data_IF_712813659788
#
_entry.id   IF_712813659788
#
_cell.length_a   1.000
_cell.length_b   1.000
_cell.length_c   1.000
_cell.angle_alpha   90.00
_cell.angle_beta   90.00
_cell.angle_gamma   90.00
#
_symmetry.space_group_name_H-M   'P 1'
#
loop_
_entity.id
_entity.type
_entity.pdbx_description
1 polymer ?
#
# COMPACT_ATOMS: atom_id res chain seq x y z
N UNK A 1 -9.81 3.96 16.93
CA UNK A 1 -9.41 3.16 17.00
C UNK A 1 -9.05 2.27 15.77
N UNK A 2 -8.86 1.53 15.98
CA UNK A 2 -7.51 1.00 16.42
C UNK A 2 -7.51 0.31 15.12
N UNK A 3 -7.11 0.82 14.59
CA UNK A 3 -6.33 0.56 13.51
C UNK A 3 -6.11 -1.18 13.54
N UNK A 4 -6.01 -1.96 13.99
CA UNK A 4 -5.32 -2.64 14.88
C UNK A 4 -5.12 -3.39 13.40
N UNK A 5 -3.36 -3.91 13.43
CA UNK A 5 -3.02 -5.32 12.95
C UNK A 5 -3.65 -6.24 13.07
N UNK A 6 -3.41 -7.48 12.13
CA UNK A 6 -3.89 -8.67 12.73
C UNK A 6 -2.32 -9.73 13.34
N UNK A 7 -1.87 -9.41 14.18
CA UNK A 7 -0.85 -9.82 14.67
C UNK A 7 0.73 -8.82 13.34
N UNK A 8 0.11 -8.13 12.91
CA UNK A 8 1.26 -7.19 12.65
C UNK A 8 1.88 -5.99 13.14
N UNK A 9 2.68 -5.60 12.92
CA UNK A 9 3.16 -4.51 13.63
C UNK A 9 2.46 -3.17 14.24
N UNK A 10 2.13 -3.03 14.92
CA UNK A 10 0.84 -1.65 15.19
C UNK A 10 1.30 -0.58 14.99
N UNK A 11 0.52 0.47 14.71
CA UNK A 11 0.99 1.86 14.08
C UNK A 11 1.36 2.41 15.21
N UNK A 12 2.94 3.10 15.19
CA UNK A 12 3.28 4.26 15.78
C UNK A 12 3.05 5.43 15.83
N UNK A 13 2.86 6.10 17.03
CA UNK A 13 2.37 7.49 17.37
C UNK A 13 3.09 8.47 15.96
N UNK A 14 4.48 7.89 15.47
CA UNK A 14 4.86 8.57 14.13
C UNK A 14 4.18 8.41 12.98
N UNK A 15 3.74 6.96 12.70
CA UNK A 15 2.49 6.46 11.99
C UNK A 15 1.44 7.33 12.17
N UNK A 16 0.83 7.75 12.89
CA UNK A 16 -0.57 8.63 13.18
C UNK A 16 -0.07 9.57 12.63
N UNK A 17 0.90 10.61 13.28
CA UNK A 17 1.24 12.05 12.94
C UNK A 17 1.42 12.33 11.34
N UNK A 18 2.45 10.94 10.40
CA UNK A 18 2.21 11.18 9.52
C UNK A 18 1.11 10.98 8.14
N UNK A 19 0.22 10.26 9.03
CA UNK A 19 -0.98 10.12 8.52
C UNK A 19 -1.89 11.70 8.84
N UNK A 20 -1.67 11.88 9.68
CA UNK A 20 -2.55 13.67 9.76
C UNK A 20 -1.99 14.44 8.93
N UNK A 21 -1.00 14.40 8.48
CA UNK A 21 -0.64 15.48 8.17
C UNK A 21 -0.50 15.07 6.30
N UNK A 22 -0.92 14.07 5.79
CA UNK A 22 -1.70 13.39 4.62
C UNK A 22 -2.35 14.62 3.78
N UNK A 23 -2.04 15.48 2.42
CA UNK A 23 -3.14 15.92 1.48
C UNK A 23 -4.08 15.07 1.60
N UNK A 24 -5.24 16.51 0.91
CA UNK A 24 -6.68 15.25 -0.17
C UNK A 24 -5.71 14.98 -1.09
N UNK A 25 -6.39 13.56 -1.77
CA UNK A 25 -5.78 12.77 -2.32
C UNK A 25 -4.28 12.33 -2.58
N UNK A 26 -3.86 12.12 -1.55
CA UNK A 26 -2.87 11.54 -1.37
C UNK A 26 -2.98 10.47 -0.25
N UNK A 27 -2.06 9.39 -0.31
CA UNK A 27 -2.01 8.14 1.01
C UNK A 27 -1.00 7.85 1.08
N UNK A 28 -0.31 6.66 2.28
CA UNK A 28 0.31 6.23 2.65
C UNK A 28 -0.20 4.85 2.81
N UNK A 29 1.24 4.31 2.46
CA UNK A 29 1.26 2.93 2.31
C UNK A 29 2.59 2.38 3.53
N UNK A 30 2.32 1.87 4.64
CA UNK A 30 2.87 1.12 5.69
C UNK A 30 2.95 -0.35 5.48
N UNK A 31 4.46 -0.83 5.39
CA UNK A 31 4.52 -2.10 5.40
C UNK A 31 4.35 -2.81 6.75
N UNK A 32 3.64 -3.69 7.08
CA UNK A 32 3.59 -4.21 8.26
C UNK A 32 4.36 -5.46 8.57
N UNK A 33 4.87 -5.91 7.77
CA UNK A 33 5.71 -7.22 7.97
C UNK A 33 6.32 -7.46 6.75
N UNK A 34 7.55 -8.50 7.63
CA UNK A 34 8.78 -8.32 6.48
C UNK A 34 9.61 -7.81 6.51
N UNK A 35 10.97 -7.52 5.97
CA UNK A 35 12.39 -7.04 6.20
C UNK A 35 12.07 -5.75 6.26
N UNK A 36 11.22 -5.45 5.80
CA UNK A 36 10.91 -3.82 5.19
C UNK A 36 10.20 -3.10 5.87
N UNK A 37 9.24 -4.19 7.34
CA UNK A 37 8.83 -3.61 8.16
C UNK A 37 8.74 -2.12 8.50
N UNK A 38 7.82 -1.35 8.95
CA UNK A 38 7.92 0.26 9.14
C UNK A 38 8.23 0.75 8.47
N UNK A 39 7.93 0.23 6.84
CA UNK A 39 8.78 1.30 6.20
C UNK A 39 7.28 2.13 5.32
N UNK A 40 7.26 3.27 5.04
CA UNK A 40 5.94 4.28 4.31
C UNK A 40 6.72 4.42 3.05
N UNK A 41 5.88 4.39 2.42
CA UNK A 41 5.63 5.10 0.72
C UNK A 41 4.74 5.75 0.81
N UNK A 42 4.95 7.00 -0.06
CA UNK A 42 4.19 8.37 -0.31
C UNK A 42 3.28 7.84 -1.49
N UNK A 43 2.03 7.94 -1.48
CA UNK A 43 1.00 8.03 -2.87
C UNK A 43 0.68 9.25 -3.11
N UNK A 44 1.74 9.93 -4.00
CA UNK A 44 0.94 11.55 -4.20
C UNK A 44 1.20 11.66 -5.40
N UNK A 45 1.60 11.06 -6.53
CA UNK A 45 0.84 11.23 -7.97
C UNK A 45 0.13 9.96 -8.50
N UNK A 46 -0.06 10.63 -9.41
CA UNK A 46 -1.46 10.19 -10.62
C UNK A 46 -1.22 8.27 -10.99
N UNK A 47 -0.07 8.07 -10.70
CA UNK A 47 0.84 6.38 -11.16
C UNK A 47 1.38 6.39 -10.07
N UNK A 48 2.14 5.24 -9.54
CA UNK A 48 2.68 4.84 -8.75
C UNK A 48 3.31 3.27 -8.99
N UNK A 49 4.41 2.73 -9.26
CA UNK A 49 4.75 1.41 -10.20
C UNK A 49 5.13 0.83 -8.69
N UNK A 50 4.76 -0.65 -8.65
CA UNK A 50 5.60 -1.38 -7.54
C UNK A 50 6.07 -2.68 -8.43
N UNK A 51 7.28 -3.18 -8.06
CA UNK A 51 7.44 -4.43 -8.68
C UNK A 51 9.57 -4.53 -8.47
N UNK A 52 9.93 -5.16 -8.61
CA UNK A 52 11.35 -6.46 -7.93
C UNK A 52 11.89 -5.49 -9.30
N UNK A 53 11.55 -4.61 -10.39
CA UNK A 53 12.36 -3.41 -11.56
C UNK A 53 13.06 -2.48 -10.71
N UNK A 54 14.46 -2.17 -10.41
CA UNK A 54 14.56 -1.57 -10.24
C UNK A 54 14.07 -0.01 -10.53
N UNK A 55 13.24 0.12 -11.77
CA UNK A 55 12.86 1.26 -12.15
C UNK A 55 11.59 1.29 -11.32
N UNK A 56 11.04 1.16 -10.91
CA UNK A 56 9.56 0.99 -10.10
C UNK A 56 10.12 1.96 -9.19
N UNK A 57 9.01 2.80 -9.29
CA UNK A 57 8.44 3.85 -8.05
C UNK A 57 8.76 3.17 -6.49
N UNK A 58 8.20 2.24 -6.04
CA UNK A 58 8.08 1.44 -4.63
C UNK A 58 8.46 0.18 -5.58
N UNK A 59 10.02 -0.35 -5.09
CA UNK A 59 10.85 -1.08 -4.99
C UNK A 59 10.58 -2.05 -4.21
N UNK A 60 10.07 -3.17 -4.25
CA UNK A 60 9.92 -4.65 -3.72
C UNK A 60 11.04 -5.37 -4.21
N UNK A 61 12.44 -5.65 -3.55
CA UNK A 61 12.97 -6.58 -4.25
C UNK A 61 13.58 -7.81 -4.03
N UNK A 62 12.54 -8.35 -3.89
CA UNK A 62 12.29 -9.85 -3.66
C UNK A 62 11.33 -10.98 -4.62
N UNK A 63 12.19 -12.42 -4.35
CA UNK A 63 11.88 -12.78 -5.19
C UNK A 63 10.33 -13.27 -5.63
N UNK A 64 9.59 -13.13 -4.54
CA UNK A 64 8.27 -13.65 -4.65
C UNK A 64 7.13 -12.17 -5.35
N UNK A 65 8.04 -11.29 -5.82
CA UNK A 65 7.11 -9.69 -6.57
C UNK A 65 7.92 -9.80 -7.87
N UNK A 66 6.78 -9.92 -9.15
CA UNK A 66 6.87 -9.53 -10.27
C UNK A 66 7.55 -8.32 -10.51
N UNK A 67 8.18 -8.08 -11.73
CA UNK A 67 9.19 -7.19 -12.10
C UNK A 67 8.55 -6.13 -12.39
N UNK A 68 7.21 -6.06 -13.28
CA UNK A 68 6.01 -5.23 -12.57
C UNK A 68 4.77 -6.19 -12.23
N UNK A 69 4.70 -5.24 -11.12
CA UNK A 69 3.89 -6.06 -10.64
C UNK A 69 2.20 -5.63 -10.13
N UNK A 70 2.35 -4.31 -9.77
CA UNK A 70 1.33 -3.37 -9.54
C UNK A 70 1.22 -2.41 -9.89
N UNK A 71 0.17 -1.63 -10.14
CA UNK A 71 0.31 -0.12 -10.52
C UNK A 71 -0.89 0.33 -9.11
N UNK A 72 -0.87 1.62 -8.46
CA UNK A 72 -1.74 2.50 -7.82
C UNK A 72 -1.78 3.58 -8.78
N UNK A 73 -2.96 3.71 -8.91
CA UNK A 73 -3.81 5.01 -9.96
C UNK A 73 -4.82 5.60 -8.87
N UNK A 74 -4.59 7.35 -9.19
CA UNK A 74 -5.57 7.75 -8.48
C UNK A 74 -6.51 8.26 -9.39
N UNK A 75 -7.65 8.10 -9.21
CA UNK A 75 -8.87 8.46 -9.98
C UNK A 75 -9.99 9.99 -9.02
N UNK A 76 -10.15 10.34 -9.09
CA UNK A 76 -11.03 11.00 -8.37
C UNK A 76 -10.54 11.15 -7.19
N UNK A 77 -9.38 11.62 -6.61
CA UNK A 77 -9.13 11.60 -5.38
C UNK A 77 -8.90 10.36 -4.68
N UNK A 78 -9.07 9.34 -5.01
CA UNK A 78 -8.99 8.04 -4.65
C UNK A 78 -7.29 7.21 -5.38
N UNK A 79 -7.23 6.13 -4.29
CA UNK A 79 -6.24 5.21 -5.74
C UNK A 79 -7.12 3.59 -5.25
N UNK A 80 -6.93 3.65 -6.57
CA UNK A 80 -6.79 1.92 -7.11
C UNK A 80 -6.00 1.37 -6.84
N UNK A 81 -5.46 -0.10 -6.87
CA UNK A 81 -4.69 -0.89 -7.10
C UNK A 81 -4.82 -1.63 -8.29
N UNK A 82 -4.20 -1.62 -9.25
CA UNK A 82 -3.92 -2.45 -10.62
C UNK A 82 -3.21 -3.50 -10.65
N UNK A 83 -3.31 -4.86 -10.70
CA UNK A 83 -2.38 -5.98 -11.31
C UNK A 83 -1.72 -5.70 -12.46
N UNK A 84 -0.01 -6.12 -12.31
CA UNK A 84 0.15 -5.38 -13.91
C UNK A 84 0.88 -7.10 -14.53
N UNK A 85 -0.62 -7.95 -14.10
CA UNK A 85 -0.24 -9.46 -15.24
C UNK A 85 0.86 -10.47 -13.84
N UNK A 86 0.98 -9.92 -12.78
CA UNK A 86 1.86 -10.53 -12.27
C UNK A 86 1.74 -11.95 -11.83
N UNK A 87 3.05 -12.74 -11.82
CA UNK A 87 2.68 -14.11 -11.59
C UNK A 87 1.82 -14.83 -9.90
N UNK A 88 2.78 -14.20 -8.93
CA UNK A 88 1.50 -14.78 -8.03
C UNK A 88 0.62 -13.71 -7.64
N UNK A 89 -0.11 -12.32 -8.14
CA UNK A 89 -1.27 -12.42 -8.15
C UNK A 89 -0.75 -10.84 -6.69
N UNK A 90 -1.55 -9.83 -6.87
CA UNK A 90 -2.03 -8.86 -5.61
C UNK A 90 -3.49 -9.48 -4.90
N UNK A 91 -3.44 -9.02 -4.04
CA UNK A 91 -4.28 -9.19 -2.96
C UNK A 91 -4.54 -8.20 -2.18
N UNK A 92 -6.18 -7.86 -1.89
CA UNK A 92 -6.31 -6.57 -1.29
C UNK A 92 -7.73 -7.18 0.03
N UNK A 93 -6.85 -7.26 1.13
CA UNK A 93 -7.90 -7.84 2.21
C UNK A 93 -7.80 -9.40 2.10
N UNK A 94 -6.86 -9.94 1.46
CA UNK A 94 -7.19 -11.08 1.50
C UNK A 94 -7.54 -12.24 -0.04
N UNK A 95 -8.35 -11.26 -0.62
CA UNK A 95 -8.47 -11.80 -1.71
C UNK A 95 -8.10 -11.01 -3.12
N UNK A 96 -7.59 -12.05 -3.92
CA UNK A 96 -6.87 -11.71 -5.51
C UNK A 96 -8.10 -10.63 -6.13
N UNK A 97 -7.38 -9.77 -6.67
CA UNK A 97 -7.89 -8.61 -7.70
C UNK A 97 -7.21 -8.31 -8.97
N UNK A 98 -7.75 -8.18 -9.20
CA UNK A 98 -7.31 -7.48 -10.80
C UNK A 98 -7.19 -5.98 -10.87
N UNK A 99 -8.31 -5.47 -9.87
CA UNK A 99 -7.87 -4.09 -9.91
C UNK A 99 -9.32 -3.74 -8.81
N UNK A 100 -8.84 -2.83 -7.88
CA UNK A 100 -9.61 -2.55 -5.96
C UNK A 100 -9.43 -1.14 -6.38
N UNK A 101 -10.70 -0.34 -5.92
CA UNK A 101 -10.84 0.59 -5.61
C UNK A 101 -10.27 0.52 -3.80
N UNK A 102 -9.13 1.44 -3.07
CA UNK A 102 -8.77 1.41 -2.00
C UNK A 102 -9.43 2.15 -0.82
N UNK A 103 -10.00 1.58 0.35
CA UNK A 103 -10.35 2.48 1.31
C UNK A 103 -9.45 2.46 2.52
N UNK A 104 -9.75 3.19 3.18
CA UNK A 104 -8.88 3.36 4.26
C UNK A 104 -8.57 1.85 5.11
N UNK A 105 -7.42 1.97 5.51
CA UNK A 105 -7.18 0.45 6.49
C UNK A 105 -7.40 -0.36 5.41
N UNK A 106 -7.32 -0.33 3.53
CA UNK A 106 -7.49 -1.96 3.29
C UNK A 106 -6.02 -2.61 3.40
N UNK A 107 -5.58 -3.89 3.68
CA UNK A 107 -4.30 -4.51 3.24
C UNK A 107 -3.82 -4.81 1.84
N UNK A 108 -3.46 -4.68 1.57
CA UNK A 108 -2.74 -5.17 -0.15
C UNK A 108 -1.23 -6.30 0.12
N UNK A 109 -1.38 -7.33 -0.68
CA UNK A 109 -0.68 -8.05 -0.49
C UNK A 109 0.40 -8.12 -1.86
N UNK A 110 1.44 -8.01 -2.19
CA UNK A 110 2.22 -8.13 -3.18
C UNK A 110 3.37 -8.67 -3.10
N UNK A 111 3.72 -10.17 -3.71
CA UNK A 111 4.44 -11.19 -2.92
C UNK A 111 4.64 -11.64 -1.13
N UNK A 112 5.54 -11.70 -0.47
CA UNK A 112 5.16 -11.95 0.76
C UNK A 112 5.11 -10.31 1.49
N UNK A 113 4.99 -9.45 0.69
CA UNK A 113 4.82 -8.38 1.57
C UNK A 113 3.81 -7.85 2.00
N UNK A 114 3.71 -7.22 2.73
CA UNK A 114 2.02 -6.47 3.37
C UNK A 114 1.60 -4.90 3.64
N UNK A 115 1.12 -4.63 2.75
CA UNK A 115 0.92 -2.98 3.30
C UNK A 115 -0.44 -2.59 3.24
N UNK A 116 -0.23 -1.63 4.47
CA UNK A 116 -2.02 -1.15 4.85
C UNK A 116 -1.95 0.45 4.14
N UNK A 117 -2.89 0.77 3.57
CA UNK A 117 -3.22 2.02 2.86
C UNK A 117 -4.27 2.57 4.09
N UNK A 118 -3.75 3.91 3.93
CA UNK A 118 -4.11 4.64 4.76
C UNK A 118 -4.32 6.44 4.32
N UNK A 119 -5.36 6.85 4.35
CA UNK A 119 -5.59 8.42 4.16
C UNK A 119 -5.74 9.38 5.70
N UNK A 120 -5.64 10.53 5.10
CA UNK A 120 -6.27 11.11 6.59
C UNK A 120 -7.74 11.15 7.06
N UNK A 121 -8.10 10.61 6.43
CA UNK A 121 -9.61 10.10 6.93
C UNK A 121 -9.71 9.17 7.73
N UNK A 122 -8.50 8.49 7.88
CA UNK A 122 -7.75 7.43 9.27
C UNK A 122 -8.25 8.09 10.30
N UNK A 123 -7.98 9.00 10.64
CA UNK A 123 -7.79 10.32 11.95
C UNK A 123 -8.91 11.13 11.98
N UNK A 124 -10.23 10.79 11.45
CA UNK A 124 -11.23 11.84 11.40
C UNK A 124 -12.54 11.43 11.50
N UNK A 125 -12.50 10.03 11.93
CA UNK A 125 -13.47 9.19 12.38
C UNK A 125 -14.20 9.77 13.69
#
# INVERSE_FOLDING_TARGET
>A
VPITSTGDRPLTKEDLDTIMRLSDGTALLISTRGAVSGSRYLLDEDEITVGRDPRADILLDDSTVSRSHAVFRRVNGAYSVIDAGSLNGTYVNRQRVDQKQLNNGDEIMIGKFRLVYFTNSAVIA
#
